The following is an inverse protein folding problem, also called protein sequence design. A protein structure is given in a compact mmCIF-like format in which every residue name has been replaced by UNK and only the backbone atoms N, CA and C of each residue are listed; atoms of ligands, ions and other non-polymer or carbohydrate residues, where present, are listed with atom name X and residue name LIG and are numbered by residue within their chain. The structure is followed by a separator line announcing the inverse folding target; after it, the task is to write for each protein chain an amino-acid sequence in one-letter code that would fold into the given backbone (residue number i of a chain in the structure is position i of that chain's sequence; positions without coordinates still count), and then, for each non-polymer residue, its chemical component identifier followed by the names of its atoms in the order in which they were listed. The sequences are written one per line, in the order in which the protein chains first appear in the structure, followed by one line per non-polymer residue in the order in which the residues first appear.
data_IF_666986441655
#
_entry.id   IF_666986441655
#
_cell.length_a   1.000
_cell.length_b   1.000
_cell.length_c   1.000
_cell.angle_alpha   90.00
_cell.angle_beta   90.00
_cell.angle_gamma   90.00
#
_symmetry.space_group_name_H-M   'P 1'
#
loop_
_entity.id
_entity.type
_entity.pdbx_description
1 polymer ?
#
# COMPACT_ATOMS: atom_id res chain seq x y z
N UNK A 1 13.30 1.36 7.49
CA UNK A 1 11.57 1.36 8.00
C UNK A 1 11.31 2.53 8.09
N UNK A 2 10.44 3.52 7.42
CA UNK A 2 10.21 4.95 7.40
C UNK A 2 9.12 4.87 8.38
N UNK A 3 8.77 5.91 9.42
CA UNK A 3 7.91 6.37 10.59
C UNK A 3 6.94 7.54 9.63
N UNK A 4 5.64 7.61 10.42
CA UNK A 4 4.48 8.52 9.94
C UNK A 4 3.37 8.21 11.07
N UNK A 5 3.11 9.16 11.90
CA UNK A 5 2.18 9.73 13.05
C UNK A 5 2.39 8.14 13.77
N UNK A 6 3.38 7.11 13.95
CA UNK A 6 3.56 6.18 14.62
C UNK A 6 2.94 4.88 13.67
N UNK A 7 2.94 5.09 12.46
CA UNK A 7 2.73 4.11 11.89
C UNK A 7 4.07 3.57 11.11
N UNK A 8 4.33 2.66 10.91
CA UNK A 8 6.01 2.48 10.13
C UNK A 8 5.61 1.30 9.15
N UNK A 9 6.64 1.83 7.92
CA UNK A 9 6.29 1.12 6.82
C UNK A 9 7.53 -0.31 6.93
N UNK A 10 7.45 -1.24 6.56
CA UNK A 10 8.41 -2.29 7.07
C UNK A 10 9.29 -2.48 5.59
N UNK A 11 10.62 -2.36 5.55
CA UNK A 11 11.91 -2.52 4.42
C UNK A 11 11.22 -3.71 4.02
N UNK A 12 11.18 -3.34 2.27
CA UNK A 12 10.95 -3.90 0.96
C UNK A 12 11.87 -4.28 0.25
N UNK A 13 12.50 -5.21 -0.63
CA UNK A 13 13.49 -5.37 -1.36
C UNK A 13 13.15 -5.13 -2.67
N UNK A 14 11.15 -5.04 -2.90
CA UNK A 14 10.55 -4.59 -4.71
C UNK A 14 11.34 -5.55 -5.43
N UNK A 15 11.06 -7.09 -4.82
CA UNK A 15 11.46 -8.32 -5.72
C UNK A 15 10.03 -9.49 -5.19
N UNK A 16 10.51 -10.89 -6.41
CA UNK A 16 9.79 -11.88 -5.49
C UNK A 16 10.77 -12.24 -4.24
N UNK A 17 9.55 -12.75 -3.57
CA UNK A 17 9.82 -12.97 -1.76
C UNK A 17 10.58 -13.98 -1.96
N UNK A 18 11.75 -14.23 -1.24
CA UNK A 18 12.87 -15.19 -0.90
C UNK A 18 13.00 -15.28 0.91
N UNK A 19 13.86 -15.77 1.63
CA UNK A 19 13.91 -16.08 2.83
C UNK A 19 14.45 -14.49 3.33
N UNK A 20 15.33 -14.02 2.86
CA UNK A 20 15.68 -12.13 3.32
C UNK A 20 14.57 -11.66 3.55
N UNK A 21 13.70 -11.56 3.38
CA UNK A 21 12.41 -10.92 3.14
C UNK A 21 11.63 -11.03 5.03
N UNK A 22 11.54 -12.26 5.16
CA UNK A 22 11.29 -13.57 6.09
C UNK A 22 11.94 -12.65 7.23
N UNK A 23 13.63 -12.81 7.28
CA UNK A 23 14.26 -11.83 7.99
C UNK A 23 14.32 -10.48 8.26
N UNK A 24 13.99 -9.95 7.44
CA UNK A 24 13.61 -8.44 7.42
C UNK A 24 12.04 -8.01 8.29
N UNK A 25 11.24 -8.71 7.77
CA UNK A 25 10.16 -8.55 8.42
C UNK A 25 9.92 -8.73 9.79
N UNK A 26 10.72 -10.15 10.13
CA UNK A 26 11.33 -10.40 11.78
C UNK A 26 11.37 -9.34 12.44
N UNK A 27 12.77 -8.91 12.27
CA UNK A 27 13.45 -7.91 12.16
C UNK A 27 12.50 -6.19 12.72
N UNK A 28 11.85 -5.83 11.41
CA UNK A 28 10.69 -5.02 11.16
C UNK A 28 9.85 -4.95 12.99
N UNK A 29 9.24 -6.13 12.84
CA UNK A 29 8.15 -6.25 13.92
C UNK A 29 9.02 -6.30 15.32
N UNK A 30 10.21 -5.93 15.80
CA UNK A 30 11.09 -5.95 16.57
C UNK A 30 11.22 -4.59 16.78
N UNK A 31 11.85 -3.99 15.62
CA UNK A 31 12.02 -2.42 15.85
C UNK A 31 10.60 -1.75 16.26
N UNK A 32 9.57 -2.30 15.39
CA UNK A 32 8.19 -1.40 15.36
C UNK A 32 8.11 -1.82 17.02
N UNK A 33 8.30 -3.01 17.68
CA UNK A 33 7.56 -3.07 19.00
C UNK A 33 8.62 -2.55 20.22
N UNK A 34 10.14 -2.14 19.76
CA UNK A 34 10.55 -1.16 20.46
C UNK A 34 10.67 0.10 20.87
N UNK A 35 9.75 0.12 19.61
CA UNK A 35 9.54 1.54 18.95
C UNK A 35 8.27 2.58 19.65
N UNK A 36 7.49 0.87 20.51
CA UNK A 36 5.41 1.19 20.78
C UNK A 36 4.72 1.85 19.48
N UNK A 37 5.54 1.29 17.80
CA UNK A 37 4.59 1.55 16.98
C UNK A 37 2.92 1.10 16.64
N UNK A 38 1.81 1.93 16.43
CA UNK A 38 0.79 1.84 16.35
C UNK A 38 0.62 1.09 15.56
N UNK A 39 0.69 0.73 14.41
CA UNK A 39 1.05 -0.40 13.44
C UNK A 39 2.41 -0.83 12.53
N UNK A 40 2.42 -1.67 11.46
CA UNK A 40 3.29 -2.07 10.72
C UNK A 40 2.54 -2.26 9.22
N UNK A 41 2.73 -1.37 8.81
CA UNK A 41 2.60 -1.89 7.05
C UNK A 41 3.71 -2.31 6.15
N UNK A 42 3.18 -3.51 5.31
CA UNK A 42 4.31 -4.47 4.59
C UNK A 42 3.64 -4.10 2.86
N UNK A 43 4.24 -3.93 1.86
CA UNK A 43 3.47 -4.20 0.73
C UNK A 43 3.33 -5.86 0.57
N UNK A 44 2.16 -5.78 -0.07
CA UNK A 44 1.91 -7.28 -0.52
C UNK A 44 2.63 -7.90 -1.29
N UNK A 45 3.11 -9.24 -1.46
CA UNK A 45 4.22 -9.66 -2.00
C UNK A 45 3.99 -9.63 -4.02
N UNK A 46 4.97 -9.64 -4.51
CA UNK A 46 4.59 -9.83 -5.83
C UNK A 46 3.55 -10.59 -6.92
N UNK A 47 4.47 -11.86 -5.85
CA UNK A 47 3.23 -12.97 -6.13
C UNK A 47 1.89 -12.75 -6.11
N UNK A 48 0.85 -12.06 -4.99
CA UNK A 48 -0.25 -11.99 -4.92
C UNK A 48 -0.75 -10.54 -6.20
N UNK A 49 0.43 -9.57 -5.80
CA UNK A 49 -0.56 -8.52 -6.25
C UNK A 49 -0.01 -8.99 -8.20
N UNK A 50 0.69 -9.69 -8.91
CA UNK A 50 1.07 -9.50 -10.10
C UNK A 50 0.98 -11.04 -10.44
N UNK A 51 0.11 -12.38 -10.32
CA UNK A 51 -0.23 -13.64 -10.10
C UNK A 51 0.23 -14.11 -11.54
N UNK A 52 0.04 -13.33 -12.44
CA UNK A 52 0.49 -13.99 -13.98
C UNK A 52 1.53 -13.62 -14.18
N UNK A 53 2.50 -12.68 -13.58
CA UNK A 53 4.05 -12.62 -13.67
C UNK A 53 4.63 -13.70 -12.81
N UNK A 54 4.61 -13.99 -11.66
CA UNK A 54 5.19 -14.34 -10.68
C UNK A 54 4.05 -15.92 -9.85
N UNK A 55 4.18 -17.01 -10.95
CA UNK A 55 3.01 -18.10 -10.83
C UNK A 55 3.11 -18.69 -9.46
N UNK A 56 4.08 -18.70 -8.54
CA UNK A 56 4.49 -19.10 -7.34
C UNK A 56 3.80 -18.77 -6.15
N UNK A 57 2.32 -18.26 -6.31
CA UNK A 57 1.47 -17.44 -5.31
C UNK A 57 1.82 -17.89 -3.85
N UNK A 58 2.08 -19.38 -3.98
CA UNK A 58 2.55 -20.03 -2.28
C UNK A 58 3.33 -18.95 -1.66
N UNK A 59 4.37 -19.21 -2.74
CA UNK A 59 5.60 -18.06 -1.83
C UNK A 59 4.97 -17.05 -0.62
N UNK A 60 4.46 -16.03 -1.51
CA UNK A 60 3.95 -14.89 -1.27
C UNK A 60 2.25 -15.44 -0.18
N UNK A 61 1.88 -16.49 -0.44
CA UNK A 61 0.68 -16.54 0.60
C UNK A 61 1.53 -17.49 1.99
N UNK A 62 2.69 -17.92 1.76
CA UNK A 62 3.31 -18.51 3.16
C UNK A 62 4.03 -17.37 3.43
N UNK A 63 4.75 -16.17 3.18
CA UNK A 63 5.42 -14.87 3.85
C UNK A 63 3.62 -13.97 4.34
N UNK A 64 2.62 -13.92 3.90
CA UNK A 64 2.28 -13.70 4.73
C UNK A 64 0.98 -14.01 5.64
N UNK A 65 1.42 -15.36 5.69
CA UNK A 65 0.89 -16.14 6.78
C UNK A 65 2.05 -15.85 7.83
N UNK A 66 3.24 -15.76 7.73
CA UNK A 66 4.14 -15.82 8.55
C UNK A 66 4.56 -14.20 9.26
N UNK A 67 3.92 -13.32 8.66
CA UNK A 67 3.48 -11.98 8.77
C UNK A 67 2.48 -11.73 9.91
N UNK A 68 1.30 -12.49 9.51
CA UNK A 68 0.17 -12.60 10.51
C UNK A 68 0.68 -13.19 11.76
N UNK A 69 1.22 -14.32 11.42
CA UNK A 69 2.17 -15.08 13.11
C UNK A 69 2.90 -14.35 13.64
N UNK A 70 3.54 -13.20 13.01
CA UNK A 70 4.34 -12.20 13.80
C UNK A 70 3.42 -11.25 14.25
N UNK A 71 2.32 -10.93 13.50
CA UNK A 71 1.35 -9.86 14.08
C UNK A 71 1.00 -10.15 15.95
N UNK A 72 0.25 -11.61 15.70
CA UNK A 72 0.02 -12.08 17.03
C UNK A 72 0.71 -12.35 18.03
N UNK A 73 2.27 -12.74 17.59
CA UNK A 73 3.25 -12.65 18.87
C UNK A 73 4.24 -11.11 19.51
N UNK A 74 4.25 -10.28 18.34
CA UNK A 74 4.70 -8.68 19.01
C UNK A 74 3.73 -8.26 19.31
N UNK A 75 2.26 -8.30 19.08
CA UNK A 75 0.79 -7.61 19.43
C UNK A 75 1.13 -6.23 18.78
N UNK A 76 1.17 -5.97 17.28
CA UNK A 76 1.68 -5.22 16.68
C UNK A 76 0.58 -5.33 15.61
N UNK A 77 -0.65 -4.35 15.38
CA UNK A 77 -1.28 -4.31 14.00
C UNK A 77 -0.80 -4.57 13.04
N UNK A 78 -0.87 -5.31 12.29
CA UNK A 78 -0.31 -5.40 10.53
C UNK A 78 -1.78 -5.31 9.77
N UNK A 79 -1.03 -4.45 8.69
CA UNK A 79 -1.83 -4.16 7.30
C UNK A 79 -0.81 -4.40 5.73
N UNK A 80 -1.64 -5.02 5.27
CA UNK A 80 -1.09 -4.98 3.67
C UNK A 80 -1.61 -4.48 2.71
N UNK A 81 -0.63 -3.68 1.98
CA UNK A 81 -0.83 -2.51 1.26
C UNK A 81 -0.28 -2.83 0.08
N UNK A 82 -0.62 -2.38 -1.09
CA UNK A 82 -1.55 -2.65 -2.34
C UNK A 82 0.43 -1.71 -3.28
N UNK A 83 0.82 -2.14 -3.54
CA UNK A 83 1.62 -1.52 -4.46
C UNK A 83 1.46 -1.86 -5.98
N UNK A 84 1.68 -0.25 -7.18
CA UNK A 84 1.99 -0.67 -8.39
C UNK A 84 4.05 -1.42 -8.51
N UNK A 85 4.04 -2.18 -10.02
CA UNK A 85 5.40 -2.81 -10.12
C UNK A 85 5.74 -1.26 -10.68
N UNK A 86 6.95 -0.55 -10.40
CA UNK A 86 7.12 0.42 -11.31
C UNK A 86 8.51 -0.08 -11.90
N UNK A 87 9.13 0.39 -12.98
CA UNK A 87 10.90 -0.27 -13.31
C UNK A 87 11.67 0.76 -12.30
N UNK A 88 13.06 0.14 -11.99
CA UNK A 88 14.04 0.96 -10.69
C UNK A 88 14.28 1.68 -11.29
N UNK A 89 14.31 3.33 -10.71
CA UNK A 89 14.53 4.76 -11.09
C UNK A 89 14.12 5.03 -12.45
N UNK A 90 12.66 4.13 -13.16
CA UNK A 90 11.74 5.09 -14.20
C UNK A 90 10.91 5.05 -13.66
N UNK A 91 9.97 5.93 -13.59
CA UNK A 91 8.61 5.62 -12.81
C UNK A 91 7.16 5.25 -13.28
N UNK A 92 7.98 4.72 -14.68
CA UNK A 92 6.93 3.95 -15.88
C UNK A 92 6.66 2.55 -15.14
N UNK A 93 5.34 1.90 -15.20
CA UNK A 93 4.78 1.13 -15.13
C UNK A 93 5.44 -0.38 -15.43
N UNK A 94 5.84 -1.05 -14.61
CA UNK A 94 6.58 -2.53 -15.38
C UNK A 94 5.15 -3.39 -15.64
N UNK A 95 4.66 -3.14 -14.79
CA UNK A 95 3.53 -4.96 -14.56
C UNK A 95 1.98 -3.36 -13.84
N UNK A 96 0.91 -3.97 -14.55
CA UNK A 96 -0.47 -3.22 -14.07
C UNK A 96 -0.27 -3.21 -12.56
N UNK A 97 -1.79 -2.46 -11.62
CA UNK A 97 -2.04 -2.68 -11.02
C UNK A 97 -1.80 -4.04 -10.08
N UNK A 98 -2.33 -4.22 -8.88
CA UNK A 98 -2.51 -5.15 -7.86
C UNK A 98 -3.78 -5.81 -7.89
N UNK A 99 -3.85 -7.01 -8.49
CA UNK A 99 -4.83 -8.02 -9.04
C UNK A 99 -5.30 -8.61 -7.64
N UNK A 100 -6.34 -7.89 -7.33
CA UNK A 100 -7.03 -8.08 -6.03
C UNK A 100 -7.95 -9.36 -5.75
N UNK A 101 -7.78 -10.39 -7.15
CA UNK A 101 -8.52 -11.64 -6.65
C UNK A 101 -7.91 -12.89 -5.98
N UNK A 102 -6.10 -12.22 -6.00
CA UNK A 102 -4.97 -13.30 -5.34
C UNK A 102 -5.16 -12.63 -4.01
N UNK A 103 -5.32 -11.78 -3.41
CA UNK A 103 -5.22 -10.83 -2.40
C UNK A 103 -6.22 -12.18 -1.41
N UNK A 104 -5.82 -12.33 0.03
CA UNK A 104 -6.67 -13.71 0.71
C UNK A 104 -7.34 -12.31 1.77
N UNK A 105 -8.84 -12.99 1.93
CA UNK A 105 -10.05 -12.23 2.41
C UNK A 105 -10.03 -12.34 3.89
N UNK A 106 -8.88 -12.64 4.69
CA UNK A 106 -8.70 -12.79 5.83
C UNK A 106 -7.71 -11.87 6.41
N UNK A 107 -7.20 -11.40 5.96
CA UNK A 107 -6.07 -10.64 6.39
C UNK A 107 -6.37 -8.39 6.05
N UNK A 108 -5.83 -7.74 7.09
CA UNK A 108 -6.13 -6.34 7.17
C UNK A 108 -5.27 -5.91 6.13
N UNK A 109 -5.65 -4.94 5.65
CA UNK A 109 -5.45 -4.04 4.36
C UNK A 109 -5.29 -2.84 4.51
N UNK A 110 -3.81 -2.14 4.31
CA UNK A 110 -3.70 -0.92 3.80
C UNK A 110 -4.02 -0.33 2.09
N UNK A 111 -5.57 0.18 2.35
CA UNK A 111 -5.52 1.21 0.80
C UNK A 111 -4.59 2.53 0.56
N UNK A 112 -3.33 2.24 -0.52
CA UNK A 112 -2.43 3.54 -0.89
C UNK A 112 -3.67 3.69 -1.85
N UNK A 113 -3.71 5.21 -2.07
CA UNK A 113 -4.45 5.85 -3.18
C UNK A 113 -3.50 5.79 -4.28
N UNK A 114 -2.39 6.46 -3.99
CA UNK A 114 -1.08 6.80 -5.24
C UNK A 114 -1.21 5.63 -6.22
N UNK A 115 -1.09 4.61 -5.23
CA UNK A 115 -0.84 2.77 -6.16
C UNK A 115 -2.13 3.04 -7.13
N UNK A 116 -2.96 3.28 -6.45
CA UNK A 116 -4.16 2.37 -7.42
C UNK A 116 -4.24 3.48 -8.46
N UNK A 117 -4.21 4.73 -8.24
CA UNK A 117 -4.46 5.51 -9.21
C UNK A 117 -3.44 5.26 -10.72
N UNK A 118 -2.59 5.18 -10.11
CA UNK A 118 -1.03 5.03 -11.33
C UNK A 118 -1.84 4.23 -12.28
N UNK A 119 -1.35 4.66 -13.48
CA UNK A 119 -1.87 4.01 -14.73
C UNK A 119 -3.36 4.14 -15.55
N UNK A 120 -4.16 4.73 -14.91
CA UNK A 120 -5.20 5.53 -14.95
C UNK A 120 -5.13 6.30 -16.57
N UNK A 121 -5.98 6.21 -17.41
CA UNK A 121 -5.98 6.87 -18.88
C UNK A 121 -6.61 8.35 -18.24
N UNK A 122 -7.51 8.78 -17.38
CA UNK A 122 -7.85 10.17 -16.59
C UNK A 122 -8.38 9.81 -15.08
N UNK A 123 -8.58 11.00 -14.43
CA UNK A 123 -8.94 11.00 -13.06
C UNK A 123 -10.58 10.24 -12.78
N UNK A 124 -10.80 10.40 -13.50
CA UNK A 124 -12.71 9.73 -13.72
C UNK A 124 -12.22 7.98 -13.63
N UNK A 125 -11.43 7.41 -14.44
CA UNK A 125 -10.95 5.59 -14.32
C UNK A 125 -10.38 5.57 -12.74
N UNK A 126 -9.09 6.69 -12.45
CA UNK A 126 -9.19 6.49 -11.12
C UNK A 126 -9.91 6.39 -9.90
N UNK A 127 -10.79 7.37 -10.35
CA UNK A 127 -11.82 7.21 -9.02
C UNK A 127 -12.74 6.10 -9.10
N UNK A 128 -12.90 5.65 -10.27
CA UNK A 128 -13.96 3.81 -10.43
C UNK A 128 -12.88 3.16 -9.70
N UNK A 129 -11.66 3.47 -10.12
CA UNK A 129 -10.79 2.23 -9.27
C UNK A 129 -10.71 1.98 -7.78
N UNK A 130 -10.59 3.38 -6.90
CA UNK A 130 -10.51 3.46 -6.07
C UNK A 130 -11.72 2.98 -5.20
N UNK A 131 -13.10 3.59 -5.61
CA UNK A 131 -14.43 3.11 -5.52
C UNK A 131 -14.79 1.61 -5.71
N UNK A 132 -14.04 1.03 -6.76
CA UNK A 132 -14.37 -0.44 -7.03
C UNK A 132 -13.37 -1.27 -5.87
N UNK A 133 -12.15 -1.12 -5.31
CA UNK A 133 -11.74 -1.76 -4.78
C UNK A 133 -12.13 -1.37 -3.00
N UNK A 134 -13.02 -0.05 -2.64
CA UNK A 134 -13.64 0.34 -1.56
C UNK A 134 -15.21 -0.77 -1.48
N UNK A 135 -15.54 -0.73 -2.61
CA UNK A 135 -16.75 -1.78 -2.76
C UNK A 135 -16.34 -3.32 -2.25
N UNK A 136 -15.40 -4.00 -3.09
CA UNK A 136 -14.99 -5.39 -2.98
C UNK A 136 -14.15 -5.54 -2.18
N UNK A 137 -13.16 -4.90 -1.05
CA UNK A 137 -12.50 -5.14 -0.34
C UNK A 137 -12.37 -4.11 1.16
N UNK A 138 -13.40 -3.24 1.11
CA UNK A 138 -13.74 -2.00 2.55
C UNK A 138 -13.85 -2.70 3.56
N UNK A 139 -14.49 -3.89 3.58
CA UNK A 139 -14.42 -4.66 4.94
C UNK A 139 -12.98 -4.79 5.66
N UNK A 140 -12.00 -4.89 4.49
CA UNK A 140 -10.67 -6.02 4.98
C UNK A 140 -9.98 -4.86 5.40
N UNK A 141 -9.91 -3.32 4.28
CA UNK A 141 -9.33 -1.69 4.45
C UNK A 141 -9.29 -1.48 5.82
N UNK A 142 -8.26 -1.31 7.23
CA UNK A 142 -8.56 -0.72 8.39
C UNK A 142 -7.38 0.30 8.46
N UNK A 143 -6.76 0.50 7.32
CA UNK A 143 -5.64 1.86 7.32
C UNK A 143 -6.00 2.43 5.79
N UNK A 144 -5.07 3.82 5.47
CA UNK A 144 -5.37 4.25 3.98
C UNK A 144 -4.26 5.22 4.53
N UNK A 145 -3.54 5.36 3.33
CA UNK A 145 -2.76 5.87 2.96
C UNK A 145 -2.53 7.13 1.60
N UNK A 146 -3.01 8.06 2.05
CA UNK A 146 -3.85 9.34 1.65
C UNK A 146 -2.75 10.48 1.08
N UNK A 147 -2.52 9.96 -0.93
CA UNK A 147 -1.84 10.88 -1.33
C UNK A 147 -2.59 10.92 -2.83
N UNK A 148 -2.09 12.07 -3.71
CA UNK A 148 -2.60 12.20 -5.14
C UNK A 148 -1.23 12.32 -5.69
N UNK A 149 -1.19 12.13 -7.12
CA UNK A 149 -0.26 11.83 -8.09
C UNK A 149 -0.52 11.97 -9.38
N UNK A 150 -0.09 12.45 -10.81
CA UNK A 150 -0.52 12.72 -11.84
C UNK A 150 -1.09 11.21 -12.86
N UNK A 151 -1.29 10.53 -12.17
CA UNK A 151 -1.71 8.61 -12.46
C UNK A 151 -0.44 8.46 -13.37
N UNK A 152 1.13 9.15 -13.33
CA UNK A 152 1.80 8.38 -14.04
C UNK A 152 3.17 7.89 -12.91
N UNK A 153 3.39 9.24 -11.94
CA UNK A 153 4.16 9.24 -11.18
C UNK A 153 3.61 8.62 -9.58
N UNK A 154 4.68 8.83 -8.92
CA UNK A 154 4.46 8.34 -7.61
C UNK A 154 4.58 9.39 -6.55
N UNK A 155 4.02 10.72 -7.23
CA UNK A 155 4.41 11.48 -6.55
C UNK A 155 4.34 12.16 -5.30
N UNK A 156 3.49 11.34 -4.22
CA UNK A 156 3.38 11.61 -2.69
C UNK A 156 2.36 13.10 -2.16
N UNK A 157 1.13 13.74 -3.49
CA UNK A 157 1.33 14.97 -3.58
C UNK A 157 0.34 14.61 -2.67
N UNK A 158 -0.36 16.11 -2.00
CA UNK A 158 -1.27 16.31 -0.80
C UNK A 158 -2.90 16.52 -1.48
N UNK A 159 -3.63 15.47 -1.01
CA UNK A 159 -4.62 15.41 -1.24
C UNK A 159 -5.33 16.88 -0.87
N UNK A 160 -6.30 17.25 -1.82
CA UNK A 160 -7.50 18.06 -2.31
C UNK A 160 -6.60 19.48 -2.42
N UNK A 161 -5.51 19.63 -2.48
CA UNK A 161 -5.40 21.08 -2.89
C UNK A 161 -5.87 21.03 -4.13
N UNK A 162 -6.40 21.68 -5.12
CA UNK A 162 -6.49 22.01 -6.09
C UNK A 162 -5.08 22.14 -6.88
N UNK A 163 -4.30 20.83 -7.47
CA UNK A 163 -3.27 20.73 -7.90
C UNK A 163 -3.49 20.83 -9.23
N UNK A 164 -2.88 22.20 -9.86
CA UNK A 164 -2.79 22.21 -11.46
C UNK A 164 -2.32 20.86 -12.10
N UNK A 165 -2.79 19.65 -12.31
CA UNK A 165 -2.42 19.21 -12.97
C UNK A 165 -3.98 19.10 -14.24
N UNK A 166 -3.58 19.09 -15.42
CA UNK A 166 -4.52 18.91 -16.64
C UNK A 166 -5.77 17.70 -16.63
N UNK A 167 -6.18 17.37 -15.34
CA UNK A 167 -7.15 16.33 -14.96
C UNK A 167 -8.18 16.95 -13.98
N UNK A 168 -7.56 17.24 -12.74
CA UNK A 168 -8.74 17.48 -11.59
C UNK A 168 -8.09 16.76 -10.26
N UNK A 169 -9.00 16.66 -9.52
CA UNK A 169 -8.59 16.37 -8.13
C UNK A 169 -9.19 14.84 -7.99
N UNK A 170 -8.06 13.83 -7.68
CA UNK A 170 -9.12 12.12 -7.76
C UNK A 170 -9.70 11.78 -6.60
N UNK A 171 -8.80 12.42 -5.22
CA UNK A 171 -9.67 12.28 -4.25
C UNK A 171 -10.24 13.39 -3.46
N UNK A 172 -11.67 13.19 -4.20
CA UNK A 172 -12.42 14.04 -3.84
C UNK A 172 -12.93 14.52 -2.33
N UNK A 173 -13.23 15.10 -2.04
CA UNK A 173 -14.12 15.12 -0.28
C UNK A 173 -14.95 13.98 0.13
N UNK A 174 -15.41 13.53 -0.66
CA UNK A 174 -16.66 12.21 -1.17
C UNK A 174 -15.78 11.10 -0.72
N UNK A 175 -14.94 11.52 -1.86
CA UNK A 175 -14.24 10.09 -1.65
C UNK A 175 -13.55 10.08 -0.81
N UNK A 176 -12.64 11.05 -0.12
CA UNK A 176 -12.07 10.92 1.09
C UNK A 176 -13.21 10.95 2.37
N UNK A 177 -13.98 11.16 2.41
CA UNK A 177 -15.51 10.74 3.53
C UNK A 177 -15.15 9.01 3.80
N UNK A 178 -15.39 8.99 2.63
CA UNK A 178 -15.56 7.43 2.12
C UNK A 178 -14.11 6.56 2.54
N UNK A 179 -12.66 6.89 2.07
CA UNK A 179 -12.02 6.44 2.50
C UNK A 179 -11.61 6.16 4.24
N UNK A 180 -12.30 7.06 4.73
CA UNK A 180 -11.50 7.55 6.10
C UNK A 180 -12.44 6.71 7.06
N UNK A 181 -13.84 7.23 6.64
CA UNK A 181 -15.28 6.73 7.50
C UNK A 181 -15.05 5.02 8.33
N UNK A 182 -14.31 5.10 9.73
CA UNK A 182 -14.26 3.88 10.27
C UNK A 182 -13.01 3.28 10.48
N UNK A 183 -12.06 4.51 9.61
CA UNK A 183 -10.48 3.64 9.64
C UNK A 183 -9.32 4.46 9.82
N UNK A 184 -8.09 4.41 10.21
CA UNK A 184 -7.50 5.06 10.57
C UNK A 184 -6.18 5.76 9.05
N UNK A 185 -5.73 6.60 9.39
CA UNK A 185 -5.54 7.07 7.93
C UNK A 185 -3.82 7.70 8.59
N UNK A 186 -3.02 8.23 7.09
CA UNK A 186 -2.18 8.91 7.03
C UNK A 186 -2.14 9.37 6.03
N UNK A 187 -1.75 10.98 5.65
CA UNK A 187 -1.73 11.37 4.85
C UNK A 187 -0.18 11.15 4.10
N UNK A 188 0.53 10.66 3.66
CA UNK A 188 2.00 10.00 3.02
C UNK A 188 1.92 11.52 2.50
N UNK A 189 3.30 11.91 2.53
CA UNK A 189 3.78 12.86 2.26
C UNK A 189 5.36 12.62 1.68
N UNK A 190 6.20 13.66 0.51
CA UNK A 190 7.55 13.75 0.25
C UNK A 190 7.88 14.07 1.85
N UNK A 191 8.07 13.27 2.61
CA UNK A 191 9.99 13.99 3.24
C UNK A 191 10.75 14.24 2.52
N UNK A 192 10.74 15.37 2.58
CA UNK A 192 12.18 16.08 2.04
C UNK A 192 13.05 15.37 2.69
N UNK A 193 14.13 14.26 1.93
CA UNK A 193 15.31 13.86 2.52
C UNK A 193 16.10 14.82 2.96
N UNK A 194 15.95 14.90 4.79
CA UNK A 194 16.39 14.96 5.58
C UNK A 194 17.62 15.32 5.47
N UNK A 195 18.95 16.17 5.06
CA UNK A 195 19.91 16.10 4.41
C UNK A 195 20.79 15.25 5.16
#
# INVERSE_FOLDING_TARGET
MREQDGHYHARSRYKETEFEDYRYLMGDFRIAKDLNAKSLNVHLPFEIQHPQVYPNLQNGKDFILFGEDLKQLYGIPLYWENAPEQVYMDWTLKHGQTKWESVPDNIELTLDTGHLMMGSLDVKEAQERIEHVLFTRGIQIKHVHLHENDLVHDDHKQVGKEQTYTGGTVVTQDIFNRLTSGRTYIFEQDEILLK
#
